data_IF_773256632679
#
_entry.id   IF_773256632679
#
_cell.length_a   1.000
_cell.length_b   1.000
_cell.length_c   1.000
_cell.angle_alpha   90.00
_cell.angle_beta   90.00
_cell.angle_gamma   90.00
#
_symmetry.space_group_name_H-M   'P 1'
#
loop_
_entity.id
_entity.type
_entity.pdbx_description
1 polymer ?
#
# COMPACT_ATOMS: atom_id res chain seq x y z
N UNK A 1 -7.10 5.67 -1.84
CA UNK A 1 -7.72 4.62 -1.01
C UNK A 1 -6.90 3.33 -0.84
N UNK A 2 -6.42 2.45 -1.74
CA UNK A 2 -6.06 1.62 -1.55
C UNK A 2 -5.48 1.20 0.27
N UNK A 3 -4.28 1.98 0.84
CA UNK A 3 -3.89 1.45 1.82
C UNK A 3 -5.02 1.55 3.14
N UNK A 4 -5.98 2.33 3.10
CA UNK A 4 -7.25 2.83 3.57
C UNK A 4 -8.74 1.10 3.48
N UNK A 5 -8.06 0.86 2.16
CA UNK A 5 -9.29 0.19 1.82
C UNK A 5 -8.80 -1.39 2.71
N UNK A 6 -7.59 -2.40 2.87
CA UNK A 6 -6.76 -2.99 3.14
C UNK A 6 -7.25 -2.70 4.50
N UNK A 7 -6.84 -1.59 5.54
CA UNK A 7 -7.34 -1.38 6.87
C UNK A 7 -8.30 -1.72 7.14
N UNK A 8 -9.47 -0.92 6.51
CA UNK A 8 -11.00 -1.49 6.95
C UNK A 8 -11.25 -3.08 6.85
N UNK A 9 -10.85 -3.33 5.77
CA UNK A 9 -10.93 -4.72 6.06
C UNK A 9 -10.09 -5.77 6.61
N UNK A 10 -8.97 -5.58 7.10
CA UNK A 10 -8.08 -6.08 8.32
C UNK A 10 -8.90 -5.86 9.53
N UNK A 11 -9.25 -4.56 10.16
CA UNK A 11 -9.81 -4.29 11.46
C UNK A 11 -11.21 -4.33 11.36
N UNK A 12 -12.22 -5.55 10.03
CA UNK A 12 -13.43 -5.30 10.20
C UNK A 12 -14.07 -3.63 10.31
N UNK A 13 -13.47 -2.58 9.62
CA UNK A 13 -13.84 -1.17 9.52
C UNK A 13 -15.11 -0.62 8.85
N UNK A 14 -15.83 -0.24 8.83
CA UNK A 14 -16.82 0.56 7.32
C UNK A 14 -16.32 1.17 7.21
N UNK A 15 -15.73 1.66 6.18
CA UNK A 15 -15.30 3.37 5.60
C UNK A 15 -16.34 4.32 5.89
N UNK A 16 -17.61 4.49 5.84
CA UNK A 16 -18.74 5.28 5.49
C UNK A 16 -19.21 5.07 6.97
N UNK A 17 -18.65 4.88 8.01
CA UNK A 17 -19.17 5.20 9.59
C UNK A 17 -18.16 5.87 10.31
N UNK A 18 -18.94 6.99 10.92
CA UNK A 18 -18.47 8.14 11.53
C UNK A 18 -17.08 7.36 12.39
N UNK A 19 -16.22 8.75 12.34
CA UNK A 19 -15.02 8.51 13.11
C UNK A 19 -13.78 7.43 12.28
N UNK A 20 -14.12 6.68 11.34
CA UNK A 20 -13.49 5.38 10.77
C UNK A 20 -12.22 6.35 9.72
N UNK A 21 -13.05 6.67 8.99
CA UNK A 21 -12.32 7.62 8.09
C UNK A 21 -12.42 8.82 7.89
N UNK A 22 -11.37 9.94 8.24
CA UNK A 22 -11.61 11.23 8.92
C UNK A 22 -10.17 12.05 8.68
N UNK A 23 -10.59 12.80 7.79
CA UNK A 23 -9.65 13.94 7.64
C UNK A 23 -9.07 14.81 8.96
N UNK A 24 -7.74 15.44 8.80
CA UNK A 24 -6.89 15.94 10.09
C UNK A 24 -7.84 17.11 10.66
N UNK A 25 -8.48 17.56 9.84
CA UNK A 25 -9.65 18.90 10.30
C UNK A 25 -10.87 18.16 10.76
N UNK A 26 -10.98 17.16 10.37
CA UNK A 26 -12.40 16.89 10.58
C UNK A 26 -12.10 16.18 12.44
N UNK A 27 -10.81 15.85 12.06
CA UNK A 27 -10.28 15.68 13.91
C UNK A 27 -10.19 16.77 14.62
N UNK A 28 -9.27 17.58 14.18
CA UNK A 28 -9.59 18.67 15.19
C UNK A 28 -11.21 19.19 15.38
N UNK A 29 -11.84 18.96 14.53
CA UNK A 29 -13.34 19.89 14.77
C UNK A 29 -13.80 18.74 16.32
N UNK A 30 -13.20 17.42 15.74
CA UNK A 30 -13.44 16.61 17.41
C UNK A 30 -13.15 16.82 18.72
N UNK A 31 -11.74 17.48 18.15
CA UNK A 31 -11.01 17.51 19.79
C UNK A 31 -9.92 16.16 19.86
N UNK A 32 -9.32 15.41 18.61
CA UNK A 32 -8.69 14.17 18.53
C UNK A 32 -7.63 14.61 18.17
N UNK A 33 -7.52 15.69 17.24
CA UNK A 33 -6.51 16.17 16.18
C UNK A 33 -6.06 17.24 16.44
N UNK A 34 -4.81 18.00 16.11
CA UNK A 34 -3.89 19.14 16.19
C UNK A 34 -5.15 20.26 14.80
N UNK A 35 -4.58 21.49 14.99
CA UNK A 35 -5.42 22.61 13.94
C UNK A 35 -4.52 22.21 12.87
N UNK A 36 -4.88 21.27 11.80
CA UNK A 36 -4.57 21.45 10.86
C UNK A 36 -5.61 21.27 9.89
N UNK A 37 -5.61 21.72 8.44
CA UNK A 37 -6.50 21.43 7.92
C UNK A 37 -6.63 20.58 6.31
N UNK A 38 -5.57 19.85 6.71
CA UNK A 38 -5.19 19.37 5.78
C UNK A 38 -6.87 17.39 6.04
N UNK A 39 -7.03 16.93 4.64
CA UNK A 39 -7.11 17.64 3.40
C UNK A 39 -7.96 18.57 2.78
N UNK A 40 -8.57 18.77 3.69
CA UNK A 40 -9.63 20.05 3.36
C UNK A 40 -9.40 21.16 2.28
N UNK A 41 -8.34 21.84 2.65
CA UNK A 41 -8.06 22.76 1.41
C UNK A 41 -7.20 22.19 0.56
N UNK A 42 -7.08 21.00 0.12
CA UNK A 42 -6.27 20.25 -1.19
C UNK A 42 -7.03 19.46 -1.94
N UNK A 43 -8.00 18.72 -1.38
CA UNK A 43 -8.87 17.68 -2.16
C UNK A 43 -9.69 18.81 -2.97
N UNK A 44 -10.55 19.84 -2.88
CA UNK A 44 -11.43 20.86 -3.41
C UNK A 44 -10.28 21.07 -4.55
N UNK A 45 -8.92 21.53 -4.82
CA UNK A 45 -8.18 21.68 -5.74
C UNK A 45 -8.20 20.54 -7.11
N UNK A 46 -8.65 19.31 -6.96
CA UNK A 46 -8.84 17.77 -7.61
C UNK A 46 -10.34 17.49 -7.86
N UNK A 47 -11.07 18.49 -7.49
CA UNK A 47 -12.47 18.17 -7.31
C UNK A 47 -13.00 17.08 -6.56
N UNK A 48 -11.99 16.70 -5.23
CA UNK A 48 -11.96 15.68 -4.74
C UNK A 48 -12.78 16.41 -3.20
N UNK A 49 -13.37 15.31 -2.32
CA UNK A 49 -13.69 15.77 -1.04
C UNK A 49 -13.24 14.02 0.26
N UNK A 50 -13.06 14.42 1.10
CA UNK A 50 -13.34 13.34 2.14
C UNK A 50 -14.54 12.03 1.45
N UNK A 51 -15.94 13.08 1.28
CA UNK A 51 -16.94 11.75 0.91
C UNK A 51 -16.41 11.02 -0.25
N UNK A 52 -15.68 11.54 -1.41
CA UNK A 52 -15.28 11.29 -2.88
C UNK A 52 -14.29 9.90 -2.32
N UNK A 53 -13.16 10.10 -0.99
CA UNK A 53 -12.41 9.55 -0.79
C UNK A 53 -13.27 8.18 0.18
N UNK A 54 -13.83 8.42 0.84
CA UNK A 54 -15.04 7.55 1.52
C UNK A 54 -15.82 6.40 0.90
N UNK A 55 -16.10 7.12 -0.33
CA UNK A 55 -16.57 6.25 -1.80
C UNK A 55 -15.58 5.81 -2.06
N UNK A 56 -14.60 5.99 -2.90
CA UNK A 56 -13.21 5.36 -3.60
C UNK A 56 -12.82 4.03 -2.80
N UNK A 57 -12.62 4.14 -1.17
CA UNK A 57 -12.17 3.04 -0.01
C UNK A 57 -13.48 1.87 -0.10
N UNK A 58 -15.01 2.56 -0.17
CA UNK A 58 -16.24 1.84 0.01
C UNK A 58 -15.45 0.82 -1.86
N UNK A 59 -15.78 1.36 -2.35
CA UNK A 59 -15.55 0.94 -3.55
C UNK A 59 -14.66 -0.07 -3.99
N UNK A 60 -13.39 0.16 -3.25
CA UNK A 60 -12.65 -0.46 -3.15
C UNK A 60 -12.91 -1.91 -2.93
N UNK A 61 -13.45 -2.09 -1.26
CA UNK A 61 -13.87 -3.08 -0.35
C UNK A 61 -14.78 -3.62 -1.24
N UNK A 62 -15.35 -3.49 -1.95
CA UNK A 62 -16.84 -4.10 -2.86
C UNK A 62 -16.21 -4.87 -4.31
N UNK A 63 -15.22 -3.94 -4.45
CA UNK A 63 -14.60 -4.62 -5.99
C UNK A 63 -13.70 -5.67 -5.48
N UNK A 64 -13.03 -6.03 -3.96
CA UNK A 64 -12.78 -6.73 -3.40
C UNK A 64 -13.38 -8.03 -2.97
N UNK A 65 -14.61 -8.55 -3.44
CA UNK A 65 -15.08 -9.71 -3.87
C UNK A 65 -14.31 -10.42 -4.74
N UNK A 66 -13.28 -10.85 -4.45
CA UNK A 66 -12.01 -12.16 -5.30
C UNK A 66 -12.32 -13.09 -3.67
N UNK A 67 -12.97 -14.73 -3.79
CA UNK A 67 -13.16 -14.73 -3.10
C UNK A 67 -11.48 -15.54 -1.83
N UNK A 68 -11.50 -15.69 -1.18
CA UNK A 68 -10.62 -16.31 0.04
C UNK A 68 -9.66 -17.46 -1.30
N UNK A 69 -8.51 -17.02 -1.05
CA UNK A 69 -7.88 -18.09 -1.44
C UNK A 69 -7.20 -19.25 -0.61
N UNK A 70 -8.32 -20.09 -1.24
CA UNK A 70 -7.98 -21.21 -1.21
C UNK A 70 -7.27 -21.76 -2.70
N UNK A 71 -5.84 -21.91 -2.45
CA UNK A 71 -5.18 -22.20 -3.24
C UNK A 71 -5.51 -23.48 -4.15
N UNK A 72 -5.06 -23.99 -5.64
CA UNK A 72 -4.65 -23.48 -6.42
C UNK A 72 -5.50 -23.97 -7.95
N UNK A 73 -5.91 -23.66 -8.95
CA UNK A 73 -5.40 -23.81 -10.57
C UNK A 73 -5.41 -22.65 -11.45
N UNK A 74 -4.88 -22.56 -12.23
CA UNK A 74 -4.12 -21.86 -13.37
C UNK A 74 -4.96 -22.54 -14.74
N UNK A 75 -4.84 -21.81 -15.84
CA UNK A 75 -4.20 -20.84 -15.93
C UNK A 75 -5.84 -19.67 -17.56
N UNK A 76 -5.14 -18.48 -17.36
CA UNK A 76 -5.24 -17.78 -18.58
C UNK A 76 -4.79 -16.60 -18.34
N UNK A 77 -4.07 -16.08 -19.90
CA UNK A 77 -3.06 -15.32 -20.17
C UNK A 77 -3.02 -13.97 -19.12
N UNK A 78 -1.70 -13.87 -18.57
CA UNK A 78 -1.39 -12.48 -17.99
C UNK A 78 -0.41 -11.89 -18.62
N UNK A 79 -0.89 -10.66 -18.82
CA UNK A 79 0.04 -9.45 -19.15
C UNK A 79 1.01 -9.64 -18.25
N UNK A 80 2.50 -9.37 -18.99
CA UNK A 80 3.87 -9.25 -18.75
C UNK A 80 4.02 -8.16 -17.28
N UNK A 81 4.08 -9.07 -16.00
CA UNK A 81 3.67 -8.34 -15.07
C UNK A 81 4.80 -7.36 -14.89
N UNK A 82 4.74 -6.24 -14.69
CA UNK A 82 5.82 -5.16 -14.62
C UNK A 82 6.60 -4.99 -13.41
N UNK A 83 7.75 -5.66 -13.34
CA UNK A 83 8.48 -5.56 -12.02
C UNK A 83 9.30 -4.74 -12.21
N UNK A 84 9.19 -4.15 -10.79
CA UNK A 84 10.62 -3.13 -10.10
C UNK A 84 11.40 -3.50 -9.31
N UNK A 85 12.61 -3.27 -9.60
CA UNK A 85 13.36 -4.08 -8.52
C UNK A 85 14.31 -2.82 -7.98
N UNK A 86 14.65 -3.46 -6.20
CA UNK A 86 15.18 -2.46 -5.75
C UNK A 86 16.78 -2.97 -5.41
N UNK A 87 17.66 -1.99 -5.71
CA UNK A 87 19.03 -2.33 -5.00
C UNK A 87 19.36 -2.03 -3.98
N UNK A 88 19.58 -2.74 -3.13
CA UNK A 88 20.48 -3.30 -1.89
C UNK A 88 21.98 -2.66 -1.56
N UNK A 89 22.82 -2.41 -3.03
CA UNK A 89 24.38 -2.32 -2.83
C UNK A 89 24.77 -1.70 -3.97
N UNK A 90 26.13 -1.19 -4.50
CA UNK A 90 26.87 -1.16 -5.38
C UNK A 90 27.92 -1.46 -4.97
N UNK A 91 28.72 -2.56 -5.89
CA UNK A 91 30.19 -2.68 -5.01
C UNK A 91 30.98 -2.98 -6.30
N UNK A 92 32.49 -2.25 -5.92
CA UNK A 92 33.82 -2.92 -7.02
C UNK A 92 34.12 -3.22 -7.16
N UNK A 93 34.18 -4.43 -5.61
CA UNK A 93 35.16 -5.52 -5.25
C UNK A 93 33.62 -6.45 -5.09
N UNK A 94 34.13 -8.07 -5.83
CA UNK A 94 32.95 -8.91 -5.85
C UNK A 94 33.02 -9.68 -4.77
N UNK A 95 33.75 -9.55 -3.56
CA UNK A 95 33.85 -10.46 -2.40
C UNK A 95 32.74 -9.65 -1.26
N UNK A 96 32.60 -8.02 -1.48
CA UNK A 96 32.14 -7.18 -1.15
C UNK A 96 30.45 -7.39 -1.21
N UNK A 97 30.37 -7.64 -2.50
CA UNK A 97 28.83 -7.69 -3.35
C UNK A 97 28.43 -9.61 -2.77
N UNK A 98 29.25 -10.67 -2.28
CA UNK A 98 28.93 -11.61 -2.30
C UNK A 98 28.56 -11.93 -0.91
N UNK A 99 29.19 -11.23 0.37
CA UNK A 99 29.34 -11.55 1.54
C UNK A 99 27.77 -10.46 1.83
N UNK A 100 27.14 -9.32 0.94
CA UNK A 100 25.79 -8.51 0.86
C UNK A 100 24.96 -9.68 0.69
N UNK A 101 25.15 -10.56 -0.51
CA UNK A 101 24.22 -11.45 -0.85
C UNK A 101 23.96 -12.63 0.31
N UNK A 102 24.93 -12.86 1.36
CA UNK A 102 25.05 -13.84 1.95
C UNK A 102 24.14 -13.35 3.20
N UNK A 103 24.37 -12.86 3.57
CA UNK A 103 23.27 -11.41 4.63
C UNK A 103 21.92 -11.73 4.05
N UNK A 104 21.60 -11.11 2.91
CA UNK A 104 20.19 -10.76 2.61
C UNK A 104 19.71 -12.41 2.37
N UNK A 105 20.09 -13.88 1.74
CA UNK A 105 19.79 -14.92 1.49
C UNK A 105 19.41 -15.28 3.77
N UNK A 106 20.45 -14.83 4.15
CA UNK A 106 20.43 -15.07 5.77
C UNK A 106 19.03 -14.22 7.14
N UNK A 107 18.96 -13.14 5.81
CA UNK A 107 17.83 -12.23 6.29
C UNK A 107 16.44 -12.79 5.57
N UNK A 108 16.43 -13.88 4.55
CA UNK A 108 15.06 -14.30 4.34
C UNK A 108 14.60 -13.95 2.54
N UNK A 109 16.00 -12.97 2.31
CA UNK A 109 15.43 -12.23 0.79
C UNK A 109 16.30 -14.05 -0.19
N UNK A 110 15.71 -14.66 -0.44
CA UNK A 110 15.87 -15.77 -1.25
C UNK A 110 15.73 -15.72 -2.38
N UNK A 111 15.43 -14.90 -3.35
CA UNK A 111 16.14 -14.30 -4.43
C UNK A 111 16.72 -13.27 -4.84
N UNK A 112 17.31 -12.77 -3.70
CA UNK A 112 18.32 -11.83 -4.32
C UNK A 112 19.69 -12.50 -5.01
N UNK A 113 19.62 -11.61 -5.69
CA UNK A 113 21.09 -11.76 -6.97
C UNK A 113 22.62 -10.96 -7.27
N UNK A 114 22.90 -11.15 -7.68
CA UNK A 114 24.34 -10.12 -8.27
C UNK A 114 23.93 -9.57 -9.84
N UNK A 115 23.87 -8.54 -9.84
CA UNK A 115 23.84 -8.50 -11.46
C UNK A 115 25.14 -7.49 -11.66
N UNK A 116 25.93 -8.60 -13.20
CA UNK A 116 27.28 -7.22 -13.45
C UNK A 116 26.87 -6.48 -14.49
N UNK A 117 27.50 -5.28 -14.90
CA UNK A 117 27.46 -4.33 -15.56
C UNK A 117 28.13 -4.65 -16.93
#
# INVERSE_FOLDING_TARGET
AELCAFLCKQYNLDPAKDGVLIGHYEGYRRGIANNHADPGHWFPRFGKSLDSFRADVKALLAGSEVPEPSAPEVPALAEPKKLYRVQVGAYSVKANAEAMLAKLKAAGFTDAFIKTE
#
